data_IF_316319474498
#
_entry.id   IF_316319474498
#
_cell.length_a   1.000
_cell.length_b   1.000
_cell.length_c   1.000
_cell.angle_alpha   90.00
_cell.angle_beta   90.00
_cell.angle_gamma   90.00
#
_symmetry.space_group_name_H-M   'P 1'
#
loop_
_entity.id
_entity.type
_entity.pdbx_description
1 polymer ?
#
# COMPACT_ATOMS: atom_id res chain seq x y z
N UNK A 1 -5.27 18.59 7.33
CA UNK A 1 -4.74 17.49 6.53
C UNK A 1 -4.71 16.29 6.93
N UNK A 2 -6.21 15.60 6.12
CA UNK A 2 -6.40 14.58 6.28
C UNK A 2 -5.86 13.21 6.37
N UNK A 3 -5.05 12.31 7.08
CA UNK A 3 -4.62 11.01 6.79
C UNK A 3 -5.25 10.05 6.10
N UNK A 4 -6.67 10.02 5.70
CA UNK A 4 -7.46 9.67 4.84
C UNK A 4 -7.05 9.72 3.51
N UNK A 5 -6.61 10.86 3.06
CA UNK A 5 -5.68 11.53 2.01
C UNK A 5 -4.74 10.26 1.43
N UNK A 6 -3.98 10.10 1.90
CA UNK A 6 -2.64 9.22 2.10
C UNK A 6 -3.28 7.65 2.52
N UNK A 7 -4.59 7.30 2.76
CA UNK A 7 -4.46 6.18 2.50
C UNK A 7 -5.32 5.50 1.11
N UNK A 8 -5.97 6.80 0.74
CA UNK A 8 -6.59 6.48 -0.54
C UNK A 8 -5.80 6.69 -1.62
N UNK A 9 -4.39 7.20 -1.66
CA UNK A 9 -3.39 7.01 -2.40
C UNK A 9 -2.60 5.69 -2.36
N UNK A 10 -2.30 5.38 -0.85
CA UNK A 10 -1.57 3.60 -0.86
C UNK A 10 -2.31 2.63 -1.55
N UNK A 11 -3.81 2.63 -1.14
CA UNK A 11 -4.56 1.71 -1.95
C UNK A 11 -4.67 2.27 -3.32
N UNK A 12 -4.77 2.74 -4.01
CA UNK A 12 -4.72 3.28 -5.14
C UNK A 12 -3.55 2.96 -5.94
N UNK A 13 -2.63 2.75 -5.33
CA UNK A 13 -0.98 2.34 -5.78
C UNK A 13 -1.21 1.27 -5.67
N UNK A 14 -2.23 -0.07 -4.51
CA UNK A 14 -2.02 -1.51 -4.53
C UNK A 14 -2.96 -1.70 -5.87
N UNK A 15 -3.94 -1.24 -5.82
CA UNK A 15 -4.99 -1.67 -6.72
C UNK A 15 -4.55 -1.43 -7.74
N UNK A 16 -3.70 -0.56 -8.61
CA UNK A 16 -2.85 -0.44 -9.87
C UNK A 16 -1.86 -1.96 -10.39
N UNK A 17 -1.48 -2.32 -8.95
CA UNK A 17 -0.99 -3.57 -9.68
C UNK A 17 -1.81 -4.56 -9.28
N UNK A 18 -2.88 -4.48 -8.65
CA UNK A 18 -3.26 -5.99 -8.05
C UNK A 18 -5.14 -5.14 -7.68
N UNK A 19 -5.82 -5.09 -9.07
CA UNK A 19 -7.00 -4.58 -8.42
C UNK A 19 -7.84 -5.42 -7.36
N UNK A 20 -7.53 -6.83 -7.12
CA UNK A 20 -8.30 -7.39 -6.96
C UNK A 20 -7.75 -8.25 -4.97
N UNK A 21 -6.87 -7.20 -5.08
CA UNK A 21 -5.91 -7.01 -3.62
C UNK A 21 -6.31 -6.38 -2.43
N UNK A 22 -6.61 -7.21 -1.30
CA UNK A 22 -7.54 -6.45 -0.38
C UNK A 22 -6.19 -5.62 1.05
N UNK A 23 -6.34 -4.35 0.51
CA UNK A 23 -5.16 -3.70 1.27
C UNK A 23 -6.33 -3.18 3.15
N UNK A 24 -5.62 -3.59 4.34
CA UNK A 24 -5.98 -3.27 5.26
C UNK A 24 -4.62 -2.22 5.44
N UNK A 25 -4.75 -0.75 6.72
CA UNK A 25 -4.49 0.39 6.57
C UNK A 25 -4.63 0.18 7.91
N UNK A 26 -3.59 0.43 8.76
CA UNK A 26 -3.51 0.55 10.22
C UNK A 26 -3.06 1.54 10.81
N UNK A 27 -3.93 2.89 10.98
CA UNK A 27 -3.21 4.67 10.93
C UNK A 27 -2.47 4.26 11.94
N UNK A 28 -3.16 3.89 13.23
CA UNK A 28 -1.77 3.59 14.56
C UNK A 28 -0.85 3.40 14.15
N UNK A 29 -0.31 2.21 13.42
CA UNK A 29 0.80 1.87 13.25
C UNK A 29 1.79 2.69 11.98
N UNK A 30 0.66 3.42 10.91
CA UNK A 30 1.29 3.45 10.04
C UNK A 30 1.61 1.86 9.16
N UNK A 31 1.03 1.38 9.43
CA UNK A 31 1.20 0.11 8.71
C UNK A 31 0.32 -0.23 7.28
N UNK A 32 0.09 -0.72 6.49
CA UNK A 32 -0.28 -1.64 5.19
C UNK A 32 0.08 -3.11 4.88
N UNK A 33 -1.20 -3.61 5.03
CA UNK A 33 -0.86 -5.22 4.83
C UNK A 33 -1.80 -5.46 3.79
N UNK A 34 -1.16 -5.97 2.55
CA UNK A 34 -2.08 -6.14 1.50
C UNK A 34 -2.07 -8.16 1.34
N UNK A 35 -3.53 -8.60 1.19
CA UNK A 35 -4.42 -9.55 1.84
C UNK A 35 -4.44 -10.24 -0.61
N UNK A 36 -4.20 -11.62 0.11
CA UNK A 36 -4.81 -12.24 -1.67
C UNK A 36 -4.03 -12.15 -3.11
N UNK A 37 -2.92 -11.10 -2.91
CA UNK A 37 -2.10 -10.88 -4.16
C UNK A 37 -1.29 -11.54 -4.74
N UNK A 38 -1.44 -11.87 -6.16
CA UNK A 38 -0.33 -13.73 -7.03
C UNK A 38 0.81 -12.60 -7.56
N UNK A 39 0.79 -11.29 -6.97
CA UNK A 39 1.78 -10.25 -7.42
C UNK A 39 3.10 -10.12 -6.37
N UNK A 40 4.52 -9.93 -6.76
CA UNK A 40 5.43 -10.07 -6.12
C UNK A 40 5.23 -9.02 -5.04
N UNK A 41 5.63 -8.81 -4.27
CA UNK A 41 6.15 -7.76 -3.36
C UNK A 41 7.05 -6.70 -3.69
N UNK A 42 7.90 -6.58 -4.44
CA UNK A 42 8.64 -6.18 -5.20
C UNK A 42 7.38 -4.91 -6.10
N UNK A 43 6.89 -5.07 -6.68
CA UNK A 43 5.56 -4.66 -7.69
C UNK A 43 5.57 -3.51 -7.00
N UNK A 44 4.31 -4.14 -5.75
CA UNK A 44 3.86 -3.14 -4.66
C UNK A 44 4.66 -1.91 -4.48
N UNK A 45 5.84 -2.62 -4.05
CA UNK A 45 6.96 -1.28 -3.52
C UNK A 45 7.51 -0.73 -4.54
N UNK A 46 7.35 -0.83 -5.98
CA UNK A 46 7.68 0.16 -6.59
C UNK A 46 6.31 1.21 -6.95
N UNK A 47 5.39 0.76 -7.20
CA UNK A 47 4.14 1.28 -7.77
C UNK A 47 3.80 2.29 -5.99
N UNK A 48 4.05 1.95 -4.62
CA UNK A 48 3.64 2.47 -3.63
C UNK A 48 5.15 3.63 -3.56
N UNK A 49 5.90 3.36 -3.83
CA UNK A 49 7.13 4.49 -3.89
C UNK A 49 7.34 5.44 -4.90
N UNK A 50 6.82 4.85 -6.11
CA UNK A 50 6.07 6.00 -6.92
C UNK A 50 5.20 6.72 -7.14
N UNK A 51 4.39 6.62 -5.71
CA UNK A 51 3.30 7.57 -5.48
C UNK A 51 3.70 8.59 -4.00
N UNK A 52 4.79 8.04 -4.11
CA UNK A 52 5.33 8.97 -3.28
C UNK A 52 5.53 8.67 -1.61
N UNK A 53 5.32 7.36 -1.40
CA UNK A 53 5.31 6.70 0.04
C UNK A 53 6.51 5.82 0.18
N UNK A 54 7.41 5.79 1.50
CA UNK A 54 8.54 5.14 1.63
C UNK A 54 7.64 3.84 2.57
N UNK A 55 8.97 2.74 2.33
CA UNK A 55 8.20 1.10 2.59
C UNK A 55 9.52 0.92 3.79
N UNK A 56 8.63 0.46 4.73
CA UNK A 56 9.34 0.10 5.79
C UNK A 56 9.29 -1.36 6.01
N UNK A 57 10.42 -2.38 5.39
CA UNK A 57 10.38 -3.78 6.22
C UNK A 57 9.92 -4.36 7.52
N UNK A 58 8.94 -4.17 7.90
CA UNK A 58 8.67 -5.27 9.19
C UNK A 58 9.15 -6.40 9.32
N UNK A 59 10.00 -6.58 10.04
CA UNK A 59 10.58 -8.27 9.89
C UNK A 59 9.64 -9.04 11.26
#
# INVERSE_FOLDING_TARGET
>A
MDCAGCMKAVEKAVKRVDPQAQVAIDLPSGLVTIHGSSEERGDFETSITRAGYGLKDVA
#
